data_IF_555543403817
#
_entry.id   IF_555543403817
#
_cell.length_a   1.000
_cell.length_b   1.000
_cell.length_c   1.000
_cell.angle_alpha   90.00
_cell.angle_beta   90.00
_cell.angle_gamma   90.00
#
_symmetry.space_group_name_H-M   'P 1'
#
loop_
_entity.id
_entity.type
_entity.pdbx_description
1 polymer ?
#
# COMPACT_ATOMS: atom_id res chain seq x y z
N UNK A 1 -46.77 -14.80 17.92
CA UNK A 1 -46.37 -13.95 17.48
C UNK A 1 -44.78 -14.55 17.57
N UNK A 2 -43.71 -14.53 16.44
CA UNK A 2 -42.61 -14.92 16.54
C UNK A 2 -41.72 -13.80 16.85
N UNK A 3 -41.41 -13.89 18.06
CA UNK A 3 -40.23 -12.88 18.73
C UNK A 3 -39.30 -13.05 18.03
N UNK A 4 -38.76 -11.25 17.30
CA UNK A 4 -37.74 -11.29 16.02
C UNK A 4 -36.58 -11.10 16.66
N UNK A 5 -35.63 -12.17 16.72
CA UNK A 5 -34.63 -12.38 17.66
C UNK A 5 -33.71 -10.58 17.41
N UNK A 6 -33.27 -10.17 18.09
CA UNK A 6 -32.73 -8.73 17.94
C UNK A 6 -31.30 -8.21 17.06
N UNK A 7 -31.44 -8.35 15.84
CA UNK A 7 -30.59 -7.68 14.89
C UNK A 7 -29.57 -7.10 15.97
N UNK A 8 -29.63 -6.44 17.03
CA UNK A 8 -28.77 -5.79 18.10
C UNK A 8 -28.03 -6.34 18.95
N UNK A 9 -27.84 -7.87 19.40
CA UNK A 9 -27.19 -8.47 19.72
C UNK A 9 -25.63 -8.85 20.04
N UNK A 10 -25.49 -8.35 18.66
CA UNK A 10 -23.69 -8.42 18.82
C UNK A 10 -22.92 -7.07 19.20
N UNK A 11 -24.01 -5.96 19.65
CA UNK A 11 -23.12 -4.83 20.21
C UNK A 11 -23.76 -4.49 21.42
N UNK A 12 -24.85 -5.55 21.67
CA UNK A 12 -25.52 -5.22 23.77
C UNK A 12 -24.80 -5.99 24.24
N UNK A 13 -24.06 -7.40 24.16
CA UNK A 13 -23.51 -8.01 24.81
C UNK A 13 -21.45 -7.74 24.98
N UNK A 14 -21.09 -6.53 23.88
CA UNK A 14 -19.88 -6.45 23.98
C UNK A 14 -19.08 -6.02 25.49
N UNK A 15 -18.25 -6.71 26.14
CA UNK A 15 -17.71 -5.98 27.41
C UNK A 15 -17.15 -4.60 26.66
N UNK A 16 -17.76 -3.50 27.54
CA UNK A 16 -16.85 -1.83 27.29
C UNK A 16 -15.77 -1.91 27.64
N UNK A 17 -14.99 -2.03 26.64
CA UNK A 17 -13.43 -1.75 26.56
C UNK A 17 -13.16 -0.56 26.47
N UNK A 18 -13.62 0.52 26.47
CA UNK A 18 -13.53 2.18 26.27
C UNK A 18 -12.47 2.58 27.22
N UNK A 19 -12.88 2.32 28.36
CA UNK A 19 -11.91 2.50 29.98
C UNK A 19 -10.59 2.44 29.82
N UNK A 20 -10.18 0.95 29.25
CA UNK A 20 -9.06 0.24 28.77
C UNK A 20 -8.48 0.77 27.95
N UNK A 21 -8.85 1.34 26.64
CA UNK A 21 -8.22 2.16 25.70
C UNK A 21 -7.78 3.81 25.95
N UNK A 22 -8.55 4.25 26.78
CA UNK A 22 -8.35 5.73 27.39
C UNK A 22 -7.21 5.69 28.03
N UNK A 23 -7.41 4.52 29.07
CA UNK A 23 -5.78 4.59 30.38
C UNK A 23 -4.89 3.82 29.17
N UNK A 24 -4.92 3.25 27.74
CA UNK A 24 -3.60 2.72 27.24
C UNK A 24 -3.16 4.06 26.31
N UNK A 25 -4.29 4.87 25.83
CA UNK A 25 -3.74 5.68 24.44
C UNK A 25 -3.11 7.07 25.30
N UNK A 26 -3.70 7.65 26.96
CA UNK A 26 -3.78 8.52 27.94
C UNK A 26 -2.40 8.59 28.43
N UNK A 27 -1.41 7.31 28.47
CA UNK A 27 -0.21 6.83 29.40
C UNK A 27 0.53 7.63 28.59
N UNK A 28 1.34 8.60 28.87
CA UNK A 28 2.53 9.45 28.59
C UNK A 28 3.95 8.64 28.51
N UNK A 29 3.88 7.96 27.75
CA UNK A 29 4.97 6.58 27.56
C UNK A 29 6.03 7.36 26.39
N UNK A 30 5.79 8.65 26.09
CA UNK A 30 6.72 8.88 25.02
C UNK A 30 6.76 8.67 23.63
N UNK A 31 6.01 7.46 23.78
CA UNK A 31 5.28 6.54 22.07
C UNK A 31 4.39 7.47 21.03
N UNK A 32 4.71 7.37 20.32
CA UNK A 32 3.54 7.72 18.94
C UNK A 32 2.72 6.78 19.20
N UNK A 33 1.31 8.27 19.08
CA UNK A 33 -0.12 7.26 19.44
C UNK A 33 -0.67 6.09 18.12
N UNK A 34 0.25 5.94 17.12
CA UNK A 34 0.22 4.64 16.03
C UNK A 34 1.17 3.57 16.70
N UNK A 35 2.11 3.86 17.76
CA UNK A 35 2.77 2.62 18.30
C UNK A 35 2.44 2.30 19.76
N UNK A 36 1.07 2.34 20.05
CA UNK A 36 0.77 2.46 21.56
C UNK A 36 -0.03 1.00 21.67
N UNK A 37 -0.50 0.07 20.87
CA UNK A 37 -0.90 -1.06 20.95
C UNK A 37 0.49 -2.20 20.37
N UNK A 38 0.12 -3.15 20.75
CA UNK A 38 1.24 -4.03 20.79
C UNK A 38 1.11 -4.67 19.35
N UNK A 39 -0.04 -4.74 19.04
CA UNK A 39 -0.14 -5.05 17.50
C UNK A 39 0.41 -4.16 16.38
N UNK A 40 0.62 -3.20 16.96
CA UNK A 40 0.89 -1.70 16.03
C UNK A 40 1.80 -2.06 15.62
N UNK A 41 3.07 -2.69 15.60
CA UNK A 41 4.74 -2.99 15.12
C UNK A 41 4.03 -4.02 13.90
N UNK A 42 3.24 -4.82 13.85
CA UNK A 42 3.02 -5.64 13.06
C UNK A 42 2.45 -5.34 11.90
N UNK A 43 1.44 -4.06 11.98
CA UNK A 43 0.49 -3.28 10.99
C UNK A 43 1.68 -2.16 10.50
N UNK A 44 2.65 -1.73 11.17
CA UNK A 44 3.40 -0.58 10.48
C UNK A 44 4.45 -0.99 9.67
N UNK A 45 4.97 -2.11 9.95
CA UNK A 45 6.05 -2.67 9.71
C UNK A 45 6.13 -3.20 8.47
N UNK A 46 4.84 -3.66 7.42
CA UNK A 46 4.68 -4.06 5.90
C UNK A 46 4.16 -2.49 5.59
N UNK A 47 3.37 -1.28 6.60
CA UNK A 47 2.62 -0.25 5.46
C UNK A 47 3.99 0.63 5.41
N UNK A 48 4.89 0.59 6.43
CA UNK A 48 6.11 1.71 6.47
C UNK A 48 7.17 1.02 5.31
N UNK A 49 7.29 -0.06 4.97
CA UNK A 49 8.19 -0.83 3.67
C UNK A 49 7.60 -0.27 2.29
N UNK A 50 6.03 -0.69 2.61
CA UNK A 50 5.42 -0.28 1.43
C UNK A 50 5.39 1.02 0.83
N UNK A 51 5.15 2.06 1.85
CA UNK A 51 5.93 3.51 1.81
C UNK A 51 6.63 4.24 1.10
N UNK A 52 7.94 3.28 1.57
CA UNK A 52 9.24 3.51 1.21
C UNK A 52 9.88 3.44 -0.07
N UNK A 53 9.06 1.80 -0.44
CA UNK A 53 9.40 1.09 -1.80
C UNK A 53 8.98 1.75 -2.74
N UNK A 54 7.74 2.10 -2.52
CA UNK A 54 6.95 2.70 -3.49
C UNK A 54 7.49 4.63 -3.66
N UNK A 55 7.90 4.93 -2.38
CA UNK A 55 8.72 6.39 -2.92
C UNK A 55 9.92 5.95 -3.58
N UNK A 56 10.90 4.79 -2.92
CA UNK A 56 11.91 5.08 -3.95
C UNK A 56 11.38 4.46 -5.21
N UNK A 57 10.70 3.91 -5.59
CA UNK A 57 10.35 3.55 -7.29
C UNK A 57 9.88 4.75 -8.03
N UNK A 58 8.83 5.77 -7.00
CA UNK A 58 8.88 7.05 -8.11
C UNK A 58 9.48 7.85 -8.32
N UNK A 59 10.49 8.14 -7.17
CA UNK A 59 11.94 8.92 -7.51
C UNK A 59 12.60 8.27 -8.73
N UNK A 60 12.97 6.83 -8.51
CA UNK A 60 13.75 6.34 -9.95
C UNK A 60 13.12 6.59 -11.13
N UNK A 61 11.53 5.92 -11.07
CA UNK A 61 10.92 6.52 -12.72
C UNK A 61 11.19 7.92 -13.43
N UNK A 62 10.85 9.10 -12.12
CA UNK A 62 11.08 10.51 -12.35
C UNK A 62 12.71 10.82 -12.66
N UNK A 63 13.56 10.19 -11.60
CA UNK A 63 14.89 9.97 -12.03
C UNK A 63 15.24 9.61 -13.54
N UNK A 64 14.81 8.57 -14.30
CA UNK A 64 14.97 8.15 -15.46
C UNK A 64 14.20 8.97 -16.20
N UNK A 65 13.08 9.71 -16.53
CA UNK A 65 12.58 10.49 -17.13
C UNK A 65 13.81 11.41 -17.18
N UNK A 66 13.46 11.88 -16.54
CA UNK A 66 14.80 13.46 -17.04
C UNK A 66 15.88 13.09 -17.36
N UNK A 67 16.92 11.86 -17.00
CA UNK A 67 18.16 11.73 -17.52
C UNK A 67 18.02 10.94 -18.58
N UNK A 68 16.84 10.50 -18.73
CA UNK A 68 17.24 9.02 -20.20
C UNK A 68 16.00 9.65 -21.03
N UNK A 69 16.75 10.14 -22.41
CA UNK A 69 15.74 10.63 -23.14
C UNK A 69 15.03 9.37 -23.86
N UNK A 70 15.24 8.29 -23.68
CA UNK A 70 14.72 7.46 -24.58
C UNK A 70 14.07 6.57 -23.48
N UNK A 71 12.85 6.15 -23.55
CA UNK A 71 12.06 4.77 -22.34
C UNK A 71 12.68 3.59 -23.35
N UNK A 72 13.42 2.51 -22.57
CA UNK A 72 13.43 1.16 -22.86
C UNK A 72 12.56 0.94 -23.94
N UNK A 73 11.17 1.08 -23.52
CA UNK A 73 9.73 0.56 -24.78
C UNK A 73 10.50 1.54 -26.24
N UNK A 74 10.56 2.76 -26.38
CA UNK A 74 10.65 3.43 -27.97
C UNK A 74 11.96 3.09 -28.46
N UNK A 75 13.12 2.51 -27.53
CA UNK A 75 14.56 1.93 -28.46
C UNK A 75 14.07 0.63 -29.05
N UNK A 76 13.19 -0.84 -28.15
CA UNK A 76 12.65 -1.93 -28.61
C UNK A 76 11.95 -1.83 -29.85
N UNK A 77 10.75 -0.55 -29.65
CA UNK A 77 9.83 -0.32 -30.98
C UNK A 77 10.95 -0.21 -31.67
N UNK A 78 11.75 0.78 -32.10
CA UNK A 78 11.88 1.01 -33.56
C UNK A 78 13.05 0.28 -33.65
N UNK A 79 13.62 -0.44 -32.95
CA UNK A 79 14.51 -1.95 -33.15
C UNK A 79 13.58 -2.92 -34.01
N UNK A 80 12.75 -3.29 -33.35
CA UNK A 80 11.47 -4.11 -34.26
C UNK A 80 10.62 -3.58 -35.47
N UNK A 81 10.87 -1.95 -35.14
CA UNK A 81 9.94 -1.47 -37.14
C UNK A 81 11.04 -1.75 -38.12
N UNK A 82 12.49 -0.97 -37.38
CA UNK A 82 13.49 -1.51 -38.75
C UNK A 82 13.74 -2.91 -38.70
N UNK A 83 13.79 -4.16 -38.23
CA UNK A 83 13.52 -5.36 -38.77
C UNK A 83 12.77 -6.31 -39.58
N UNK A 84 11.13 -5.31 -39.38
CA UNK A 84 10.20 -6.09 -39.94
C UNK A 84 9.88 -5.18 -41.77
N UNK A 85 10.84 -3.94 -41.58
CA UNK A 85 11.15 -2.96 -43.51
C UNK A 85 11.76 -3.78 -43.92
N UNK A 86 12.64 -4.69 -43.71
CA UNK A 86 13.99 -4.50 -44.38
C UNK A 86 13.97 -6.50 -44.94
N UNK A 87 13.09 -7.61 -44.10
CA UNK A 87 12.20 -8.51 -44.74
C UNK A 87 11.22 -8.12 -45.56
N UNK A 88 11.29 -8.65 -47.21
CA UNK A 88 9.87 -8.30 -47.74
C UNK A 88 9.40 -9.79 -47.36
N UNK A 89 7.83 -10.15 -47.00
CA UNK A 89 6.72 -11.48 -47.24
C UNK A 89 7.53 -12.14 -48.12
N UNK A 90 7.66 -13.50 -48.14
CA UNK A 90 7.68 -14.73 -48.50
C UNK A 90 6.83 -14.65 -49.86
N UNK A 91 7.14 -14.91 -50.98
CA UNK A 91 6.10 -14.72 -52.17
C UNK A 91 5.54 -16.17 -52.30
#
# INVERSE_FOLDING_TARGET
MLRTAPRMAVFVFRENRVPYYQRLFQQHDGKRQWYKTSRSGWVMYPYLISVYGMGVACTYAMGRMVFVSKPFAHGSINARYHKTRVEPDPV
#
